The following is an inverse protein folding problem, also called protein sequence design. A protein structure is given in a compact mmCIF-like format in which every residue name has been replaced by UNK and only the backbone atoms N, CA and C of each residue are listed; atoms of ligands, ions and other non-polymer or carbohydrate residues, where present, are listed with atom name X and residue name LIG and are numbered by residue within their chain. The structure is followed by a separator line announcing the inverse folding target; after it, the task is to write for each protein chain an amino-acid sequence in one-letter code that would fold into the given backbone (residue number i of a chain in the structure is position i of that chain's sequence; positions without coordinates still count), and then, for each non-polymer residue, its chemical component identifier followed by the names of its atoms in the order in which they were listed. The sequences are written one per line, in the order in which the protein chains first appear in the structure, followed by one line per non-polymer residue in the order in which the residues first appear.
data_IF_273016264514
#
_entry.id   IF_273016264514
#
_cell.length_a   1.000
_cell.length_b   1.000
_cell.length_c   1.000
_cell.angle_alpha   90.00
_cell.angle_beta   90.00
_cell.angle_gamma   90.00
#
_symmetry.space_group_name_H-M   'P 1'
#
loop_
_entity.id
_entity.type
_entity.pdbx_description
1 polymer ?
#
# COMPACT_ATOMS: atom_id res chain seq x y z
N UNK A 1 12.16 -15.03 2.64
CA UNK A 1 11.85 -13.72 3.13
C UNK A 1 10.35 -13.21 2.36
N UNK A 2 9.45 -13.15 2.68
CA UNK A 2 8.59 -12.12 2.68
C UNK A 2 8.36 -10.61 1.98
N UNK A 3 7.94 -9.87 1.06
CA UNK A 3 7.92 -8.68 0.95
C UNK A 3 6.40 -7.81 0.08
N UNK A 4 6.71 -7.10 -0.08
CA UNK A 4 5.47 -6.40 -0.84
C UNK A 4 4.54 -6.72 -1.70
N UNK A 5 5.35 -7.56 -3.01
CA UNK A 5 4.71 -8.33 -3.88
C UNK A 5 4.05 -9.74 -3.26
N UNK A 6 4.33 -10.07 -2.32
CA UNK A 6 4.07 -11.66 -1.51
C UNK A 6 2.81 -11.21 -0.68
N UNK A 7 1.90 -10.07 -0.67
CA UNK A 7 1.30 -9.37 0.48
C UNK A 7 -0.26 -8.77 -0.80
N UNK A 8 0.30 -8.70 -1.82
CA UNK A 8 -0.86 -8.38 -3.27
C UNK A 8 -1.49 -9.14 -3.70
N UNK A 9 -2.57 -8.89 -3.86
CA UNK A 9 -3.56 -10.16 -4.81
C UNK A 9 -2.60 -10.24 -6.38
N UNK A 10 -2.53 -11.80 -6.66
CA UNK A 10 -1.92 -11.91 -7.83
C UNK A 10 -2.49 -11.28 -9.10
N UNK A 11 -4.10 -10.95 -9.14
CA UNK A 11 -4.72 -11.13 -9.67
C UNK A 11 -5.27 -9.44 -10.03
N UNK A 12 -4.86 -8.92 -8.82
CA UNK A 12 -5.23 -7.61 -8.55
C UNK A 12 -4.27 -6.64 -7.84
N UNK A 13 -3.02 -5.91 -7.89
CA UNK A 13 -2.12 -5.29 -7.13
C UNK A 13 -2.49 -4.29 -6.31
N UNK A 14 -3.91 -3.51 -7.05
CA UNK A 14 -4.25 -2.47 -6.31
C UNK A 14 -5.12 -3.20 -5.06
N UNK A 15 -5.06 -4.24 -4.43
CA UNK A 15 -5.96 -4.86 -3.40
C UNK A 15 -4.80 -5.88 -2.76
N UNK A 16 -4.86 -5.82 -1.33
CA UNK A 16 -4.10 -6.74 -0.47
C UNK A 16 -4.62 -8.06 -0.85
N UNK A 17 -3.87 -9.45 -0.44
CA UNK A 17 -4.42 -10.71 -0.29
C UNK A 17 -6.08 -11.20 0.51
N UNK A 18 -5.65 -10.44 1.41
CA UNK A 18 -7.17 -10.00 2.16
C UNK A 18 -8.14 -9.18 1.33
N UNK A 19 -7.78 -8.51 0.55
CA UNK A 19 -9.01 -7.38 -0.35
C UNK A 19 -8.77 -6.16 0.19
N UNK A 20 -8.22 -5.72 1.08
CA UNK A 20 -8.57 -4.05 1.01
C UNK A 20 -7.51 -3.07 -0.20
N UNK A 21 -7.76 -2.15 -0.13
CA UNK A 21 -6.70 -1.61 -0.76
C UNK A 21 -5.13 -1.57 -0.69
N UNK A 22 -4.18 -1.79 -1.65
CA UNK A 22 -3.29 -1.82 -1.29
C UNK A 22 -2.43 -0.89 -0.94
N UNK A 23 -1.55 -1.26 0.14
CA UNK A 23 -0.85 0.01 0.91
C UNK A 23 -0.16 0.75 0.11
N UNK A 24 -0.53 2.30 0.79
CA UNK A 24 -0.29 3.91 0.05
C UNK A 24 -0.05 4.19 1.27
N UNK A 25 1.29 5.11 0.99
CA UNK A 25 2.23 6.28 1.97
C UNK A 25 2.39 7.30 1.44
N UNK A 26 1.40 8.68 2.41
CA UNK A 26 1.33 10.04 2.01
C UNK A 26 2.66 10.41 3.22
N UNK A 27 2.85 11.70 2.44
CA UNK A 27 3.72 12.55 2.88
C UNK A 27 3.25 13.76 3.20
N UNK A 28 2.98 14.64 4.20
CA UNK A 28 2.48 15.55 4.86
C UNK A 28 3.15 16.89 5.15
N UNK A 29 3.50 17.67 4.74
CA UNK A 29 4.67 19.17 5.24
C UNK A 29 3.46 20.03 5.99
N UNK A 30 3.69 20.73 6.54
CA UNK A 30 3.31 21.86 6.58
C UNK A 30 4.20 23.56 7.03
N UNK A 31 3.99 24.63 6.67
CA UNK A 31 4.53 26.08 6.59
C UNK A 31 4.30 26.46 8.59
N UNK A 32 5.14 27.12 8.85
CA UNK A 32 4.62 28.13 9.57
C UNK A 32 4.29 29.39 9.07
N UNK A 33 3.00 29.91 9.41
CA UNK A 33 3.37 31.48 9.17
C UNK A 33 4.14 32.87 9.86
#
# INVERSE_FOLDING_TARGET
FESLADYLNPSDPTRTVEGYPAPRRAILAATSI
#
